data_IF_509502213494
#
_entry.id   IF_509502213494
#
_cell.length_a   1.000
_cell.length_b   1.000
_cell.length_c   1.000
_cell.angle_alpha   90.00
_cell.angle_beta   90.00
_cell.angle_gamma   90.00
#
_symmetry.space_group_name_H-M   'P 1'
#
loop_
_entity.id
_entity.type
_entity.pdbx_description
1 polymer ?
#
# COMPACT_ATOMS: atom_id res chain seq x y z
N UNK A 1 2.85 -13.24 38.05
CA UNK A 1 3.95 -12.73 37.79
C UNK A 1 3.09 -12.58 36.43
N UNK A 2 3.36 -11.70 35.44
CA UNK A 2 2.79 -11.73 33.80
C UNK A 2 3.73 -12.23 33.31
N UNK A 3 4.29 -13.17 33.05
CA UNK A 3 5.46 -13.33 32.02
C UNK A 3 4.91 -13.11 30.69
N UNK A 4 5.95 -11.69 30.68
CA UNK A 4 6.24 -11.00 29.27
C UNK A 4 7.32 -12.01 28.41
N UNK A 5 6.47 -12.74 26.93
CA UNK A 5 6.95 -12.66 26.29
C UNK A 5 7.59 -11.98 24.80
N UNK A 6 8.52 -12.29 24.21
CA UNK A 6 8.96 -11.04 23.31
C UNK A 6 7.81 -11.84 21.98
N UNK A 7 7.76 -11.28 21.13
CA UNK A 7 6.69 -11.72 20.24
C UNK A 7 7.53 -12.36 19.40
N UNK A 8 8.50 -12.36 18.94
CA UNK A 8 9.70 -13.15 18.09
C UNK A 8 9.94 -14.39 18.56
N UNK A 9 10.10 -14.74 20.12
CA UNK A 9 10.26 -16.00 20.62
C UNK A 9 8.66 -16.84 20.67
N UNK A 10 7.80 -16.47 20.86
CA UNK A 10 6.22 -17.39 20.63
C UNK A 10 6.38 -17.76 19.80
N UNK A 11 6.82 -16.96 18.11
CA UNK A 11 6.98 -17.04 16.63
C UNK A 11 7.50 -18.28 16.45
N UNK A 12 8.86 -18.13 17.00
CA UNK A 12 9.67 -19.45 16.89
C UNK A 12 9.61 -20.84 17.35
N UNK A 13 8.43 -20.80 18.64
CA UNK A 13 8.08 -22.03 19.38
C UNK A 13 6.85 -21.93 18.75
N UNK A 14 5.63 -21.58 18.11
CA UNK A 14 4.63 -22.29 17.43
C UNK A 14 4.81 -22.28 16.06
N UNK A 15 6.23 -22.33 15.54
CA UNK A 15 6.51 -23.22 14.15
C UNK A 15 5.62 -22.67 12.84
N UNK A 16 5.29 -21.64 13.10
CA UNK A 16 4.63 -20.92 11.69
C UNK A 16 5.04 -20.91 10.01
N UNK A 17 4.88 -21.30 9.36
CA UNK A 17 5.12 -20.79 7.94
C UNK A 17 4.95 -19.14 7.77
N UNK A 18 6.85 -19.33 7.70
CA UNK A 18 7.13 -17.87 7.89
C UNK A 18 6.45 -17.53 6.14
N UNK A 19 6.47 -17.98 4.90
CA UNK A 19 6.25 -17.64 3.59
C UNK A 19 4.61 -17.13 3.76
N UNK A 20 3.74 -18.11 4.26
CA UNK A 20 2.29 -17.61 5.19
C UNK A 20 2.10 -16.30 5.37
N UNK A 21 2.68 -16.06 6.79
CA UNK A 21 3.00 -14.62 7.56
C UNK A 21 3.28 -14.01 6.86
N UNK A 22 4.51 -14.07 6.14
CA UNK A 22 5.21 -12.45 5.13
C UNK A 22 3.95 -12.16 3.93
N UNK A 23 3.51 -13.17 3.49
CA UNK A 23 2.48 -12.90 2.30
C UNK A 23 0.84 -12.33 3.15
N UNK A 24 0.54 -12.15 4.31
CA UNK A 24 -0.70 -11.84 5.02
C UNK A 24 0.00 -10.62 5.14
N UNK A 25 1.43 -10.44 5.98
CA UNK A 25 1.66 -9.18 5.89
C UNK A 25 1.79 -8.14 5.21
N UNK A 26 2.45 -8.71 3.54
CA UNK A 26 2.39 -7.80 2.79
C UNK A 26 1.06 -7.47 2.22
N UNK A 27 -0.11 -8.28 1.97
CA UNK A 27 -1.36 -8.46 1.88
C UNK A 27 -1.85 -6.78 2.83
N UNK A 28 -1.82 -7.09 4.16
CA UNK A 28 -2.03 -6.05 5.08
C UNK A 28 -1.51 -4.72 4.78
N UNK A 29 -0.19 -4.80 4.40
CA UNK A 29 0.10 -3.34 3.64
C UNK A 29 0.08 -2.87 3.11
N UNK A 30 -0.20 -3.51 1.96
CA UNK A 30 -1.05 -2.87 0.44
C UNK A 30 -2.33 -2.51 0.77
N UNK A 31 -3.57 -3.31 1.30
CA UNK A 31 -4.78 -3.09 1.99
C UNK A 31 -4.34 -1.60 2.89
N UNK A 32 -3.57 -1.12 3.63
CA UNK A 32 -3.10 -0.19 4.64
C UNK A 32 -2.91 1.20 3.52
N UNK A 33 -1.93 0.86 2.65
CA UNK A 33 -1.92 1.88 1.41
C UNK A 33 -3.01 2.15 0.65
N UNK A 34 -3.29 1.07 0.40
CA UNK A 34 -4.80 1.63 -0.44
C UNK A 34 -6.01 2.60 -0.18
N UNK A 35 -6.17 1.63 1.04
CA UNK A 35 -7.02 2.86 2.31
C UNK A 35 -6.49 4.55 2.63
N UNK A 36 -4.96 4.85 2.62
CA UNK A 36 -4.56 5.98 2.96
C UNK A 36 -4.65 6.77 1.05
N UNK A 37 -4.99 6.22 0.20
CA UNK A 37 -5.11 6.91 -1.15
C UNK A 37 -6.33 7.22 -1.25
N UNK A 38 -7.38 6.32 -0.76
CA UNK A 38 -8.81 6.27 -0.98
C UNK A 38 -9.19 7.33 -0.29
N UNK A 39 -8.20 7.97 1.33
CA UNK A 39 -8.41 8.93 1.91
C UNK A 39 -8.29 10.04 1.52
N UNK A 40 -7.09 10.16 0.71
CA UNK A 40 -6.73 11.41 0.01
C UNK A 40 -7.28 11.88 -0.53
N UNK A 41 -7.58 11.15 -1.98
CA UNK A 41 -9.04 11.51 -2.43
C UNK A 41 -9.72 12.25 -1.96
N UNK A 42 -10.48 11.34 -1.08
CA UNK A 42 -12.01 12.07 -0.64
C UNK A 42 -11.22 13.28 0.24
N UNK A 43 -10.19 13.52 0.87
CA UNK A 43 -9.60 14.97 1.25
C UNK A 43 -9.59 15.85 0.23
N UNK A 44 -9.08 15.57 -0.86
CA UNK A 44 -9.13 16.74 -1.97
C UNK A 44 -10.49 16.78 -2.69
N UNK A 45 -11.67 16.08 -2.44
CA UNK A 45 -12.96 16.51 -2.74
C UNK A 45 -13.17 15.10 -4.17
N UNK A 46 -12.34 14.73 -4.62
CA UNK A 46 -12.56 13.79 -5.40
C UNK A 46 -13.56 12.36 -5.47
N UNK A 47 -13.94 12.11 -6.46
CA UNK A 47 -15.13 11.15 -6.58
C UNK A 47 -13.96 10.06 -7.49
N UNK A 48 -13.73 8.18 -7.36
CA UNK A 48 -13.16 7.91 -7.90
C UNK A 48 -13.42 8.03 -9.27
N UNK A 49 -14.54 8.47 -10.08
CA UNK A 49 -14.61 8.41 -11.42
C UNK A 49 -14.09 9.26 -11.83
N UNK A 50 -14.07 10.78 -11.36
CA UNK A 50 -13.36 11.98 -11.71
C UNK A 50 -11.66 11.55 -11.41
N UNK A 51 -11.26 10.62 -10.70
CA UNK A 51 -9.65 10.35 -10.97
C UNK A 51 -9.58 9.06 -11.70
N UNK A 52 -10.38 8.57 -12.44
CA UNK A 52 -10.29 7.50 -13.06
C UNK A 52 -10.32 8.02 -14.62
N UNK A 53 -10.94 9.47 -14.72
CA UNK A 53 -11.18 10.29 -15.73
C UNK A 53 -9.28 11.24 -16.26
N UNK A 54 -8.79 11.80 -14.81
CA UNK A 54 -7.97 12.80 -15.11
C UNK A 54 -6.77 11.05 -15.22
N UNK A 55 -6.50 10.20 -15.14
CA UNK A 55 -5.88 9.14 -14.70
C UNK A 55 -5.89 8.41 -16.17
N UNK A 56 -7.01 8.49 -17.12
CA UNK A 56 -7.46 7.77 -18.22
C UNK A 56 -7.54 6.45 -18.34
N UNK A 57 -8.23 5.95 -16.88
CA UNK A 57 -8.80 4.36 -16.63
C UNK A 57 -10.09 4.22 -16.54
N UNK A 58 -10.59 2.65 -16.33
CA UNK A 58 -12.09 2.41 -15.67
C UNK A 58 -12.17 3.04 -14.42
N UNK A 59 -13.27 3.41 -13.81
CA UNK A 59 -13.71 3.75 -12.50
C UNK A 59 -13.25 2.30 -11.59
N UNK A 60 -13.60 1.17 -12.55
CA UNK A 60 -13.33 -0.55 -11.74
C UNK A 60 -11.57 -0.41 -11.17
N UNK A 61 -11.07 0.30 -11.84
CA UNK A 61 -9.32 0.34 -11.71
C UNK A 61 -9.28 1.10 -11.02
N UNK A 62 -9.36 2.66 -10.37
CA UNK A 62 -9.60 3.28 -9.40
C UNK A 62 -10.03 2.67 -7.78
N UNK A 63 -10.98 1.86 -7.99
CA UNK A 63 -11.65 0.73 -6.99
C UNK A 63 -10.97 -0.06 -6.80
N UNK A 64 -9.73 -1.12 -7.47
CA UNK A 64 -9.14 -1.82 -7.01
C UNK A 64 -7.86 -1.64 -6.85
N UNK A 65 -7.63 -0.45 -7.12
CA UNK A 65 -6.19 0.23 -6.33
C UNK A 65 -6.48 0.66 -4.84
N UNK A 66 -7.79 1.32 -4.96
CA UNK A 66 -8.03 1.60 -3.14
C UNK A 66 -8.16 0.75 -2.49
N UNK A 67 -8.60 -0.72 -3.31
CA UNK A 67 -9.32 -1.90 -2.20
C UNK A 67 -7.35 -2.62 -2.27
N UNK A 68 -6.32 -2.23 -2.56
CA UNK A 68 -5.32 -2.94 -2.64
C UNK A 68 -4.78 -4.37 -3.41
N UNK A 69 -5.50 -4.14 -4.42
CA UNK A 69 -5.71 -5.41 -5.94
C UNK A 69 -4.70 -4.55 -6.67
N UNK A 70 -3.65 -4.57 -6.71
CA UNK A 70 -2.40 -3.84 -7.82
C UNK A 70 -1.92 -4.98 -8.27
N UNK A 71 -1.95 -4.95 -9.60
CA UNK A 71 -1.04 -5.12 -10.60
C UNK A 71 0.17 -5.43 -10.91
N UNK A 72 0.82 -6.12 -11.71
CA UNK A 72 2.62 -6.15 -11.70
C UNK A 72 3.26 -5.11 -12.37
N UNK A 73 1.82 -4.00 -12.67
CA UNK A 73 2.53 -2.82 -13.51
C UNK A 73 2.24 -1.56 -12.38
N UNK A 74 2.90 -1.67 -11.16
CA UNK A 74 2.61 -1.58 -9.87
C UNK A 74 2.99 0.60 -10.29
N UNK A 75 4.11 0.92 -10.69
CA UNK A 75 4.54 2.08 -10.09
C UNK A 75 4.27 3.04 -11.47
N UNK A 76 4.20 2.74 -12.71
CA UNK A 76 3.41 3.59 -13.51
C UNK A 76 1.85 3.84 -13.11
N UNK A 77 1.13 2.65 -12.54
CA UNK A 77 -0.03 3.16 -12.00
C UNK A 77 -0.40 3.96 -10.72
N UNK A 78 0.57 4.37 -9.79
CA UNK A 78 0.54 4.94 -8.45
C UNK A 78 1.22 6.41 -9.41
N UNK A 79 1.90 6.38 -9.80
CA UNK A 79 2.49 7.36 -10.27
C UNK A 79 1.53 8.19 -11.58
N UNK A 80 0.40 7.31 -12.36
CA UNK A 80 -0.36 8.12 -12.73
C UNK A 80 -1.41 8.43 -11.35
N UNK A 81 -2.21 7.77 -10.32
CA UNK A 81 -3.01 8.19 -9.91
C UNK A 81 -2.69 8.81 -8.88
N UNK A 82 -1.32 9.64 -8.22
CA UNK A 82 -0.55 10.51 -7.49
C UNK A 82 -0.69 11.82 -8.84
N UNK A 83 -0.40 11.56 -9.79
CA UNK A 83 -0.69 12.92 -10.82
C UNK A 83 -2.24 13.64 -10.97
N UNK A 84 -2.67 12.38 -11.26
CA UNK A 84 -4.48 12.73 -10.79
C UNK A 84 -5.00 13.62 -9.55
N UNK A 85 -3.83 13.20 -8.50
CA UNK A 85 -4.31 13.82 -7.22
C UNK A 85 -3.67 15.33 -7.46
N UNK A 86 -2.76 15.65 -8.51
CA UNK A 86 -1.98 16.82 -8.18
C UNK A 86 -0.52 16.23 -7.05
N UNK A 87 -0.21 14.84 -6.58
CA UNK A 87 1.27 15.01 -6.30
C UNK A 87 2.12 14.35 -6.84
N UNK A 88 2.94 14.35 -6.37
CA UNK A 88 4.18 13.89 -6.85
C UNK A 88 4.57 12.34 -5.67
N UNK A 89 4.65 10.68 -6.98
CA UNK A 89 4.91 9.82 -6.21
C UNK A 89 6.77 9.74 -6.09
N UNK A 90 7.00 9.64 -4.84
CA UNK A 90 8.12 9.29 -4.13
C UNK A 90 8.81 8.08 -4.06
N UNK A 91 9.15 7.27 -4.56
CA UNK A 91 9.97 5.77 -4.21
C UNK A 91 10.98 5.83 -3.07
N UNK A 92 10.98 5.55 -2.44
CA UNK A 92 11.81 5.32 -0.97
C UNK A 92 12.10 3.69 -0.40
N UNK A 93 13.15 3.12 -0.77
CA UNK A 93 13.75 1.94 -0.31
C UNK A 93 13.91 2.22 1.25
N UNK A 94 13.86 1.86 1.97
CA UNK A 94 14.10 1.45 3.78
C UNK A 94 14.85 0.31 3.96
N UNK A 95 16.24 0.70 4.58
CA UNK A 95 17.01 -0.16 5.01
C UNK A 95 16.72 -0.84 6.50
N UNK A 96 15.76 0.04 7.33
CA UNK A 96 15.28 0.13 8.65
C UNK A 96 16.49 1.00 9.64
N UNK A 97 17.57 1.23 8.92
CA UNK A 97 18.40 2.57 9.66
C UNK A 97 18.23 3.71 8.48
N UNK A 98 18.06 3.11 7.51
CA UNK A 98 18.45 4.71 6.43
C UNK A 98 16.93 4.65 5.32
N UNK A 99 16.71 5.82 4.80
CA UNK A 99 15.55 5.41 4.16
C UNK A 99 16.23 6.76 2.51
N UNK A 100 16.41 5.97 1.88
CA UNK A 100 16.72 6.37 0.61
C UNK A 100 15.68 6.77 -1.05
N UNK A 101 15.38 7.68 -1.00
CA UNK A 101 14.28 8.23 -2.21
C UNK A 101 15.24 8.08 -3.51
N UNK A 102 14.99 7.24 -4.61
CA UNK A 102 15.54 7.02 -5.53
C UNK A 102 14.92 7.45 -6.78
N UNK A 103 12.98 8.04 -6.68
CA UNK A 103 12.50 9.21 -7.46
C UNK A 103 11.89 10.00 -6.78
#
# INVERSE_FOLDING_TARGET
>A
MTEFYDWDEVRAELGGDDAAYEAERARTEAWVSAFHLAEERKRLGLTQRQVAELMGVTPGRVSQIENGDLDVNEVATLSRYAAALGAKLRIIFDYGDDLRQIA
#
